data_IF_783910012875
#
_entry.id   IF_783910012875
#
_cell.length_a   1.000
_cell.length_b   1.000
_cell.length_c   1.000
_cell.angle_alpha   90.00
_cell.angle_beta   90.00
_cell.angle_gamma   90.00
#
_symmetry.space_group_name_H-M   'P 1'
#
loop_
_entity.id
_entity.type
_entity.pdbx_description
1 polymer ?
#
# COMPACT_ATOMS: atom_id res chain seq x y z
N UNK A 1 -6.93 8.38 15.89
CA UNK A 1 -7.69 7.83 14.39
C UNK A 1 -6.38 7.30 13.78
N UNK A 2 -5.29 7.20 13.40
CA UNK A 2 -4.08 6.72 12.92
C UNK A 2 -3.78 5.62 13.51
N UNK A 3 -3.84 5.88 14.85
CA UNK A 3 -3.13 4.17 15.30
C UNK A 3 -4.43 3.18 15.39
N UNK A 4 -5.42 3.55 14.65
CA UNK A 4 -6.37 2.42 14.92
C UNK A 4 -6.05 1.04 13.61
N UNK A 5 -6.16 2.24 12.30
CA UNK A 5 -6.08 1.11 11.06
C UNK A 5 -5.11 0.33 11.40
N UNK A 6 -3.82 0.94 12.24
CA UNK A 6 -2.82 -0.34 12.35
C UNK A 6 -2.99 -0.91 13.42
N UNK A 7 -4.02 -1.08 15.03
CA UNK A 7 -4.60 -1.86 15.46
C UNK A 7 -4.83 -2.77 14.95
N UNK A 8 -5.96 -2.53 13.86
CA UNK A 8 -7.12 -3.71 13.61
C UNK A 8 -6.31 -4.53 12.43
N UNK A 9 -4.81 -3.69 11.61
CA UNK A 9 -4.35 -5.14 10.83
C UNK A 9 -3.62 -5.64 11.76
N UNK A 10 -2.58 -5.37 13.28
CA UNK A 10 -2.03 -5.84 14.11
C UNK A 10 -3.33 -7.29 14.16
N UNK A 11 -4.46 -6.65 14.93
CA UNK A 11 -5.07 -8.18 15.49
C UNK A 11 -5.79 -8.79 14.48
N UNK A 12 -5.69 -8.65 13.28
CA UNK A 12 -6.07 -9.30 12.23
C UNK A 12 -5.05 -10.07 12.05
N UNK A 13 -3.76 -9.91 11.77
CA UNK A 13 -2.03 -10.67 11.87
C UNK A 13 -2.44 -11.92 13.00
N UNK A 14 -2.63 -11.35 14.03
CA UNK A 14 -2.86 -12.19 15.76
C UNK A 14 -2.97 -13.11 15.17
N UNK A 15 -4.50 -12.88 14.80
CA UNK A 15 -5.72 -13.99 14.11
C UNK A 15 -5.30 -15.14 13.28
N UNK A 16 -4.36 -14.67 12.03
CA UNK A 16 -4.40 -15.40 11.40
C UNK A 16 -4.79 -14.98 9.74
N UNK A 17 -5.58 -13.73 10.10
CA UNK A 17 -6.58 -13.55 8.72
C UNK A 17 -5.80 -13.02 7.85
N UNK A 18 -4.42 -12.32 8.33
CA UNK A 18 -4.08 -11.43 7.42
C UNK A 18 -2.20 -11.86 7.39
N UNK A 19 -1.43 -11.52 6.85
CA UNK A 19 0.05 -11.83 6.76
C UNK A 19 0.54 -10.62 6.47
N UNK A 20 1.53 -10.08 6.92
CA UNK A 20 2.68 -8.74 6.02
C UNK A 20 3.75 -9.77 5.30
N UNK A 21 4.04 -8.67 4.16
CA UNK A 21 4.76 -9.57 3.45
C UNK A 21 6.35 -9.22 4.23
N UNK A 22 7.22 -10.26 3.67
CA UNK A 22 8.90 -10.23 3.99
C UNK A 22 8.92 -10.75 5.68
N UNK A 23 8.30 -11.91 6.06
CA UNK A 23 8.00 -12.05 7.75
C UNK A 23 9.29 -12.52 8.56
N UNK A 24 10.49 -12.78 7.41
CA UNK A 24 11.98 -13.01 8.04
C UNK A 24 12.34 -11.81 8.11
N UNK A 25 12.39 -10.74 7.83
CA UNK A 25 12.96 -9.50 7.83
C UNK A 25 12.29 -8.52 9.05
N UNK A 26 10.82 -8.16 9.52
CA UNK A 26 9.74 -7.73 10.13
C UNK A 26 9.18 -8.81 11.07
N UNK A 27 9.39 -8.91 11.86
CA UNK A 27 8.38 -9.84 12.82
C UNK A 27 6.70 -9.08 12.89
N UNK A 28 5.87 -10.33 12.40
CA UNK A 28 4.35 -10.52 11.93
C UNK A 28 4.42 -9.63 10.52
N UNK A 29 5.54 -9.90 9.37
CA UNK A 29 5.69 -9.14 8.31
C UNK A 29 5.33 -7.57 8.22
N UNK A 30 6.06 -6.96 6.95
CA UNK A 30 5.70 -5.25 6.41
C UNK A 30 3.93 -5.33 6.25
N UNK A 31 3.09 -4.27 6.80
CA UNK A 31 1.98 -4.13 6.13
C UNK A 31 1.04 -3.24 5.85
N UNK A 32 2.01 -2.47 6.26
CA UNK A 32 1.27 -0.41 6.46
C UNK A 32 3.01 0.17 6.07
N UNK A 33 3.21 1.47 5.35
CA UNK A 33 3.92 2.18 5.82
C UNK A 33 3.55 3.80 5.52
N UNK A 34 3.63 4.30 6.52
CA UNK A 34 3.30 5.92 6.86
C UNK A 34 1.16 5.73 6.58
N UNK A 35 0.77 4.84 7.11
CA UNK A 35 -0.42 5.14 7.42
C UNK A 35 -1.73 4.99 5.69
N UNK A 36 -0.79 5.12 4.46
CA UNK A 36 -1.02 5.27 3.16
C UNK A 36 -0.87 3.88 2.20
N UNK A 37 0.29 3.48 2.64
CA UNK A 37 0.75 2.12 1.47
C UNK A 37 0.37 0.85 2.59
N UNK A 38 -0.30 0.04 1.47
CA UNK A 38 -0.82 -1.38 2.31
C UNK A 38 -0.01 -2.26 1.60
N UNK A 39 0.70 -3.22 2.21
CA UNK A 39 1.49 -4.57 1.55
C UNK A 39 0.96 -5.40 2.00
N UNK A 40 0.80 -6.69 0.91
CA UNK A 40 0.26 -7.93 1.41
C UNK A 40 0.37 -8.90 -0.03
N UNK A 41 1.04 -10.16 0.47
CA UNK A 41 1.38 -11.01 -0.18
C UNK A 41 0.60 -11.66 -1.36
N UNK A 42 0.42 -12.45 -2.06
CA UNK A 42 -0.15 -12.87 -3.34
C UNK A 42 -1.00 -14.11 -2.82
N UNK A 43 -2.40 -13.75 -2.04
CA UNK A 43 -3.31 -14.74 -1.91
C UNK A 43 -4.73 -14.04 -2.01
N UNK A 44 -5.36 -14.13 -3.05
CA UNK A 44 -7.02 -13.92 -3.20
C UNK A 44 -7.72 -13.78 -2.12
N UNK A 45 -7.67 -15.20 -0.94
CA UNK A 45 -8.22 -14.97 0.41
C UNK A 45 -8.30 -13.84 1.13
N UNK A 46 -6.99 -13.96 1.50
CA UNK A 46 -6.05 -12.83 2.32
C UNK A 46 -6.57 -11.32 2.02
N UNK A 47 -5.97 -11.32 0.33
CA UNK A 47 -7.22 -9.99 -0.12
C UNK A 47 -8.36 -9.54 0.14
N UNK A 48 -9.41 -10.59 0.59
CA UNK A 48 -11.17 -10.18 0.66
C UNK A 48 -10.61 -9.96 1.85
N UNK A 49 -10.10 -10.80 2.95
CA UNK A 49 -9.86 -10.24 4.35
C UNK A 49 -9.40 -8.94 4.55
N UNK A 50 -8.34 -8.22 3.92
CA UNK A 50 -8.10 -6.99 3.78
C UNK A 50 -9.07 -6.11 3.53
N UNK A 51 -9.81 -6.31 2.69
CA UNK A 51 -11.09 -5.16 2.26
C UNK A 51 -12.01 -5.38 3.30
N UNK A 52 -12.46 -6.42 3.61
CA UNK A 52 -13.31 -6.21 4.97
C UNK A 52 -13.03 -5.50 6.20
N UNK A 53 -11.81 -5.87 6.45
CA UNK A 53 -10.68 -4.83 7.54
C UNK A 53 -11.04 -3.84 7.14
N UNK A 54 -10.78 -3.59 5.80
CA UNK A 54 -10.54 -1.67 5.74
C UNK A 54 -12.41 -1.38 5.79
N UNK A 55 -13.18 -2.30 5.69
CA UNK A 55 -14.38 -1.79 5.24
C UNK A 55 -15.27 -1.36 7.12
N UNK A 56 -14.48 -2.63 8.02
CA UNK A 56 -14.60 -2.38 9.92
C UNK A 56 -14.03 -1.39 9.87
N UNK A 57 -12.86 -0.43 9.21
CA UNK A 57 -12.27 0.39 9.83
C UNK A 57 -12.81 1.68 9.35
N UNK A 58 -13.74 1.56 8.30
CA UNK A 58 -14.53 3.00 8.20
C UNK A 58 -15.80 3.17 9.11
N UNK A 59 -16.57 1.84 9.08
CA UNK A 59 -17.68 2.01 9.96
C UNK A 59 -17.04 1.98 11.73
N UNK A 60 -16.06 1.78 12.02
CA UNK A 60 -15.44 2.03 13.39
C UNK A 60 -15.22 3.53 13.68
N UNK A 61 -14.49 3.93 12.74
CA UNK A 61 -13.61 5.48 12.60
C UNK A 61 -14.42 6.34 12.23
N UNK A 62 -15.83 6.33 11.50
CA UNK A 62 -16.21 7.07 10.48
C UNK A 62 -15.34 7.47 9.10
N UNK A 63 -14.39 7.17 8.87
CA UNK A 63 -13.57 7.83 8.13
C UNK A 63 -14.30 7.09 6.84
N UNK A 64 -13.78 7.35 5.60
CA UNK A 64 -14.12 6.84 4.45
C UNK A 64 -12.51 6.75 3.64
N UNK A 65 -12.37 5.43 3.06
CA UNK A 65 -11.15 4.55 2.37
C UNK A 65 -11.75 5.24 1.23
N UNK A 66 -10.84 6.09 0.46
CA UNK A 66 -11.23 6.23 -1.09
C UNK A 66 -10.78 5.22 -2.54
N UNK A 67 -11.04 4.44 -2.39
CA UNK A 67 -10.46 3.61 -3.81
C UNK A 67 -10.08 4.12 -4.70
N UNK A 68 -11.40 5.08 -5.21
CA UNK A 68 -10.67 5.44 -6.42
C UNK A 68 -9.57 6.69 -6.32
N UNK A 69 -9.24 7.08 -5.62
CA UNK A 69 -7.96 7.68 -5.67
C UNK A 69 -6.74 6.83 -5.32
N UNK A 70 -7.11 5.19 -4.68
CA UNK A 70 -5.70 4.51 -4.55
C UNK A 70 -5.51 3.67 -5.67
N UNK A 71 -4.46 3.54 -5.80
CA UNK A 71 -3.71 2.45 -6.92
C UNK A 71 -3.09 1.05 -6.50
N UNK A 72 -3.54 0.14 -7.09
CA UNK A 72 -2.89 -1.16 -7.38
C UNK A 72 -1.65 -1.99 -7.41
N UNK A 73 -0.91 -2.25 -6.75
CA UNK A 73 0.51 -2.78 -7.74
C UNK A 73 0.75 -3.96 -7.20
N UNK A 74 0.60 -4.81 -8.70
CA UNK A 74 1.11 -5.98 -8.36
C UNK A 74 2.03 -6.42 -8.81
N UNK A 75 3.43 -7.54 -8.48
CA UNK A 75 4.91 -7.70 -8.48
C UNK A 75 5.06 -9.00 -8.88
N UNK A 76 5.85 -9.94 -9.18
CA UNK A 76 6.12 -11.10 -9.76
C UNK A 76 4.60 -11.76 -10.19
N UNK A 77 4.49 -12.85 -9.86
CA UNK A 77 3.30 -13.75 -10.43
C UNK A 77 1.84 -12.66 -9.70
N UNK A 78 1.47 -12.25 -8.93
CA UNK A 78 0.59 -11.29 -8.83
C UNK A 78 0.22 -10.77 -9.87
N UNK A 79 0.97 -10.34 -11.06
CA UNK A 79 0.23 -9.58 -12.27
C UNK A 79 -0.36 -10.69 -12.73
N UNK A 80 -0.18 -11.78 -12.94
CA UNK A 80 -1.55 -12.36 -13.78
C UNK A 80 -2.79 -12.46 -12.87
N UNK A 81 -2.98 -11.84 -12.03
CA UNK A 81 -4.66 -12.13 -11.21
C UNK A 81 -4.88 -10.62 -10.85
N UNK A 82 -4.02 -9.34 -11.58
CA UNK A 82 -3.94 -7.66 -11.43
C UNK A 82 -5.60 -7.45 -11.73
N UNK A 83 -6.42 -7.95 -12.97
CA UNK A 83 -7.63 -7.77 -12.52
C UNK A 83 -8.61 -8.22 -11.71
N UNK A 84 -8.17 -9.08 -11.18
CA UNK A 84 -9.25 -10.01 -9.97
C UNK A 84 -8.85 -8.92 -8.88
N UNK A 85 -7.85 -8.81 -8.17
CA UNK A 85 -7.34 -7.46 -7.29
C UNK A 85 -7.60 -6.20 -7.83
N UNK A 86 -8.00 -5.65 -8.84
CA UNK A 86 -8.52 -4.23 -8.83
C UNK A 86 -9.79 -4.13 -9.22
N UNK A 87 -10.14 -5.46 -9.56
CA UNK A 87 -11.77 -5.53 -9.21
C UNK A 87 -12.28 -5.80 -7.84
N UNK A 88 -11.97 -6.32 -7.37
CA UNK A 88 -12.14 -6.64 -5.91
C UNK A 88 -12.03 -5.51 -4.70
N UNK A 89 -10.54 -4.61 -4.72
CA UNK A 89 -10.45 -3.11 -4.04
C UNK A 89 -11.36 -2.06 -5.16
N UNK A 90 -11.69 -2.31 -6.05
CA UNK A 90 -12.02 -1.08 -6.65
C UNK A 90 -11.30 -0.10 -7.40
N UNK A 91 -10.29 -0.13 -6.99
CA UNK A 91 -8.98 1.00 -7.13
C UNK A 91 -8.28 0.05 -8.91
N UNK A 92 -8.17 1.27 -9.43
CA UNK A 92 -7.17 1.40 -10.94
C UNK A 92 -5.55 0.39 -10.45
N UNK A 93 -5.40 -0.29 -11.37
CA UNK A 93 -3.90 -0.57 -11.78
C UNK A 93 -2.93 0.77 -11.77
N UNK A 94 -1.92 0.10 -11.16
CA UNK A 94 -0.37 1.54 -10.86
C UNK A 94 0.11 1.12 -11.71
N UNK A 95 1.26 2.13 -12.14
CA UNK A 95 2.56 1.44 -12.91
C UNK A 95 3.49 2.18 -12.07
N UNK A 96 4.66 1.61 -12.01
CA UNK A 96 5.87 2.07 -11.71
C UNK A 96 6.18 3.32 -12.91
N UNK A 97 7.45 3.98 -12.15
CA UNK A 97 7.41 4.93 -10.88
C UNK A 97 6.52 4.73 -10.11
N UNK A 98 6.31 4.90 -8.13
CA UNK A 98 5.29 5.28 -7.73
C UNK A 98 5.99 6.16 -7.33
N UNK A 99 4.91 7.67 -7.02
CA UNK A 99 5.30 9.02 -7.16
C UNK A 99 4.90 8.73 -5.07
N UNK A 100 5.99 8.59 -4.04
CA UNK A 100 5.82 8.47 -2.72
C UNK A 100 6.26 10.12 -2.09
N UNK A 101 5.58 10.97 -1.51
CA UNK A 101 6.05 11.56 -1.06
C UNK A 101 6.89 12.80 -1.97
N UNK A 102 6.97 12.89 -2.84
CA UNK A 102 7.50 13.62 -3.92
C UNK A 102 8.87 12.82 -4.29
N UNK A 103 8.95 11.44 -4.03
CA UNK A 103 10.31 10.64 -4.20
C UNK A 103 9.49 9.16 -5.13
N UNK A 104 10.23 8.88 -6.16
CA UNK A 104 9.66 8.16 -7.35
C UNK A 104 10.65 6.83 -6.67
N UNK A 105 9.59 5.98 -6.07
CA UNK A 105 10.06 3.98 -6.02
C UNK A 105 9.49 3.60 -6.80
N UNK A 106 10.64 2.83 -7.36
CA UNK A 106 10.67 2.04 -8.31
C UNK A 106 11.04 0.63 -7.85
N UNK A 107 10.88 -0.43 -8.34
CA UNK A 107 11.55 -2.09 -8.62
C UNK A 107 12.86 -1.67 -8.71
N UNK A 108 13.55 -1.09 -9.29
CA UNK A 108 14.95 -0.94 -10.13
C UNK A 108 15.63 0.13 -9.01
N UNK A 109 17.32 -0.07 -8.98
CA UNK A 109 17.70 0.94 -8.16
C UNK A 109 17.57 2.41 -9.49
N UNK A 110 17.35 3.86 -8.81
CA UNK A 110 16.87 4.79 -9.65
C UNK A 110 18.52 5.41 -10.38
N UNK A 111 18.16 5.69 -10.93
CA UNK A 111 19.59 6.54 -11.98
C UNK A 111 19.18 7.92 -11.58
N UNK A 112 20.55 8.49 -11.49
CA UNK A 112 20.59 9.67 -11.62
C UNK A 112 19.81 10.75 -12.05
N UNK A 113 19.34 10.81 -12.62
CA UNK A 113 18.41 11.51 -14.11
C UNK A 113 17.08 10.86 -13.10
N UNK A 114 16.75 10.24 -12.51
CA UNK A 114 15.63 9.92 -11.54
C UNK A 114 15.39 11.13 -10.36
N UNK A 115 16.69 11.08 -10.08
CA UNK A 115 16.81 12.34 -8.65
C UNK A 115 16.94 13.38 -9.16
N UNK A 116 16.80 14.10 -10.20
CA UNK A 116 16.79 15.51 -10.87
C UNK A 116 15.26 16.17 -10.17
N UNK A 117 14.16 15.41 -10.41
CA UNK A 117 13.12 15.58 -10.27
C UNK A 117 12.75 15.89 -9.20
N UNK A 118 13.41 14.78 -8.15
CA UNK A 118 13.20 15.35 -6.77
C UNK A 118 14.06 16.44 -6.03
N UNK A 119 15.11 16.36 -6.48
CA UNK A 119 15.75 17.88 -6.16
C UNK A 119 15.14 19.07 -6.70
N UNK A 120 14.73 19.38 -7.80
CA UNK A 120 13.89 20.32 -8.29
C UNK A 120 12.47 20.49 -7.30
N UNK A 121 11.83 19.38 -7.09
CA UNK A 121 10.62 18.96 -6.24
C UNK A 121 11.18 19.98 -4.60
N UNK A 122 12.44 19.70 -4.41
CA UNK A 122 13.12 20.00 -3.00
C UNK A 122 13.42 21.90 -3.09
N UNK A 123 13.96 21.96 -4.00
CA UNK A 123 14.44 23.49 -4.38
C UNK A 123 12.91 24.42 -4.37
N UNK A 124 11.93 24.15 -5.51
CA UNK A 124 10.62 24.71 -5.55
C UNK A 124 10.38 24.55 -3.88
N UNK A 125 10.42 23.88 -3.17
CA UNK A 125 9.67 24.18 -1.60
C UNK A 125 10.19 24.93 -0.73
N UNK A 126 11.81 24.99 -1.28
CA UNK A 126 12.55 25.42 -0.30
C UNK A 126 12.50 27.22 -0.64
N UNK A 127 12.54 27.41 -1.93
CA UNK A 127 12.47 29.10 -2.53
C UNK A 127 10.74 29.69 -2.49
N UNK A 128 10.34 28.63 -2.03
CA UNK A 128 8.43 29.68 -1.36
C UNK A 128 8.70 29.74 -0.08
#
# INVERSE_FOLDING_TARGET
MVDMLKVFISRAKTDGQFEGVIPHLVDGGLSILQDTILFMDHDLDKARNMKLLLFAFELASGLKINFHKSELFCIGAAQENIELYTQLFGCKAGNFPINYLGIPIHYRKLRNSDWVKVEEHFEKKLSS
#
